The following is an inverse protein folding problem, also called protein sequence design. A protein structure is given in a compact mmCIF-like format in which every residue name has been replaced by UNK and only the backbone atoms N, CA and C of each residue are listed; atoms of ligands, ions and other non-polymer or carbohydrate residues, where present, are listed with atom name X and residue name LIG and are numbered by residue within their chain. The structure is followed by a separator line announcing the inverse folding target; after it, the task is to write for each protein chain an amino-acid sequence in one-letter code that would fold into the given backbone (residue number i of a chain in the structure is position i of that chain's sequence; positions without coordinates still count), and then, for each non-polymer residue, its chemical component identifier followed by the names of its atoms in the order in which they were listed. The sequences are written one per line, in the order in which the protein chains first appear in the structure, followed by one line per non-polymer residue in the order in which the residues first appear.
data_IF_138010832089
#
_entry.id   IF_138010832089
#
_cell.length_a   1.000
_cell.length_b   1.000
_cell.length_c   1.000
_cell.angle_alpha   90.00
_cell.angle_beta   90.00
_cell.angle_gamma   90.00
#
_symmetry.space_group_name_H-M   'P 1'
#
loop_
_entity.id
_entity.type
_entity.pdbx_description
1 polymer ?
#
# COMPACT_ATOMS: atom_id res chain seq x y z
N UNK A 1 18.44 -8.39 23.30
CA UNK A 1 18.93 -9.27 22.06
C UNK A 1 18.66 -8.29 20.79
N UNK A 2 19.92 -8.00 20.07
CA UNK A 2 19.19 -7.56 18.07
C UNK A 2 19.75 -8.56 17.46
N UNK A 3 18.52 -9.50 17.43
CA UNK A 3 19.11 -10.68 16.30
C UNK A 3 18.96 -9.96 14.64
N UNK A 4 20.19 -9.83 14.14
CA UNK A 4 19.52 -9.73 12.92
C UNK A 4 18.93 -9.96 12.05
N UNK A 5 18.55 -9.35 11.01
CA UNK A 5 17.63 -10.27 9.56
C UNK A 5 18.75 -11.58 9.33
N UNK A 6 19.71 -11.90 9.21
CA UNK A 6 20.70 -12.62 8.99
C UNK A 6 21.28 -14.02 9.82
N UNK A 7 19.99 -14.11 11.07
CA UNK A 7 20.21 -15.21 11.84
C UNK A 7 19.31 -16.40 11.61
N UNK A 8 20.31 -17.46 11.18
CA UNK A 8 19.63 -18.58 10.19
C UNK A 8 18.51 -19.65 10.98
N UNK A 9 17.86 -19.22 12.10
CA UNK A 9 16.64 -19.74 12.80
C UNK A 9 15.99 -18.46 12.85
N UNK A 10 15.52 -18.35 11.30
CA UNK A 10 14.06 -17.46 11.26
C UNK A 10 12.76 -18.34 11.47
N UNK A 11 12.31 -18.03 12.31
CA UNK A 11 10.91 -18.76 12.77
C UNK A 11 9.60 -17.53 12.45
N UNK A 12 8.57 -17.71 11.92
CA UNK A 12 7.79 -16.53 11.70
C UNK A 12 7.09 -15.80 12.78
N UNK A 13 6.52 -17.04 13.54
CA UNK A 13 6.28 -16.82 15.29
C UNK A 13 7.14 -15.87 15.85
N UNK A 14 8.15 -15.67 15.58
CA UNK A 14 9.37 -15.11 16.34
C UNK A 14 9.32 -13.97 15.59
N UNK A 15 9.28 -13.44 14.30
CA UNK A 15 9.78 -12.36 13.30
C UNK A 15 8.58 -12.43 12.33
N UNK A 16 7.69 -11.58 12.53
CA UNK A 16 6.58 -11.03 11.69
C UNK A 16 7.27 -9.66 10.76
N UNK A 17 7.08 -9.99 9.48
CA UNK A 17 7.48 -8.69 8.31
C UNK A 17 6.64 -7.82 7.85
N UNK A 18 6.05 -6.86 8.41
CA UNK A 18 5.36 -5.81 7.75
C UNK A 18 5.86 -4.41 6.99
N UNK A 19 5.06 -4.28 5.78
CA UNK A 19 5.84 -3.50 4.78
C UNK A 19 4.61 -2.39 4.73
N UNK A 20 5.24 -1.02 4.55
CA UNK A 20 4.75 -0.34 4.23
C UNK A 20 5.24 0.72 3.50
N UNK A 21 4.09 1.26 2.91
CA UNK A 21 4.52 2.45 2.17
C UNK A 21 3.10 3.83 1.31
N UNK A 22 3.44 4.90 1.56
CA UNK A 22 2.68 5.72 0.29
C UNK A 22 2.96 6.36 -1.06
N UNK A 23 2.28 6.51 -1.92
CA UNK A 23 2.41 7.33 -3.32
C UNK A 23 3.66 6.27 -4.29
N UNK A 24 4.61 6.73 -4.91
CA UNK A 24 5.61 6.13 -4.93
C UNK A 24 6.12 5.10 -4.00
N UNK A 25 6.33 5.36 -2.72
CA UNK A 25 6.62 4.56 -1.94
C UNK A 25 6.33 3.50 -1.51
N UNK A 26 5.12 3.13 -1.98
CA UNK A 26 4.09 2.13 -1.98
C UNK A 26 4.21 1.64 -2.79
N UNK A 27 5.12 1.86 -4.61
CA UNK A 27 5.40 1.38 -5.77
C UNK A 27 7.13 0.86 -5.20
N UNK A 28 7.97 1.46 -4.55
CA UNK A 28 8.98 0.96 -3.72
C UNK A 28 8.71 -0.72 -3.18
N UNK A 29 7.45 -0.07 -2.29
CA UNK A 29 6.92 -1.18 -1.26
C UNK A 29 6.91 -2.97 -1.61
N UNK A 30 5.99 -3.09 -3.10
CA UNK A 30 5.29 -3.32 -3.23
C UNK A 30 6.81 -4.16 -4.58
N UNK A 31 7.71 -3.54 -5.09
CA UNK A 31 9.10 -3.89 -6.12
C UNK A 31 9.90 -4.34 -4.59
N UNK A 32 9.77 -4.03 -3.33
CA UNK A 32 10.48 -4.51 -2.51
C UNK A 32 10.19 -6.10 -2.18
N UNK A 33 8.60 -6.50 -1.98
CA UNK A 33 8.19 -7.37 -1.80
C UNK A 33 8.24 -8.47 -2.50
N UNK A 34 8.04 -8.17 -4.07
CA UNK A 34 8.87 -8.68 -5.19
C UNK A 34 9.89 -9.32 -5.51
N UNK A 35 10.69 -8.68 -4.99
CA UNK A 35 12.60 -9.09 -4.55
C UNK A 35 12.35 -9.84 -3.47
N UNK A 36 11.76 -9.74 -2.52
CA UNK A 36 11.53 -11.25 -1.23
C UNK A 36 11.04 -12.14 -1.51
N UNK A 37 9.70 -12.04 -2.72
CA UNK A 37 9.20 -13.73 -3.05
C UNK A 37 10.04 -14.05 -4.17
N UNK A 38 10.77 -13.24 -5.35
CA UNK A 38 11.20 -13.94 -6.08
C UNK A 38 13.41 -14.71 -5.28
N UNK A 39 13.50 -13.91 -4.59
CA UNK A 39 14.66 -13.51 -4.06
C UNK A 39 15.62 -14.26 -2.47
N UNK A 40 14.15 -14.13 -1.86
CA UNK A 40 14.31 -14.09 -0.23
C UNK A 40 15.35 -13.06 -0.26
N UNK A 41 15.75 -13.55 1.44
CA UNK A 41 16.94 -12.52 2.27
C UNK A 41 18.09 -13.46 1.78
N UNK A 42 19.30 -12.54 1.67
CA UNK A 42 20.90 -12.47 1.72
C UNK A 42 21.29 -13.53 2.86
N UNK A 43 22.24 -14.06 2.92
CA UNK A 43 22.47 -14.63 4.29
C UNK A 43 24.10 -13.22 4.71
N UNK A 44 24.08 -13.23 3.60
CA UNK A 44 25.47 -11.80 3.35
C UNK A 44 24.80 -10.87 2.63
N UNK A 45 25.30 -9.56 3.40
CA UNK A 45 25.03 -7.97 2.45
C UNK A 45 25.42 -8.13 1.43
N UNK A 46 26.99 -8.62 0.80
CA UNK A 46 27.57 -8.34 0.01
C UNK A 46 26.81 -9.51 -1.47
N UNK A 47 25.66 -10.29 -1.17
CA UNK A 47 24.65 -10.80 -2.09
C UNK A 47 23.65 -10.09 -2.48
N UNK A 48 23.32 -8.92 -2.05
CA UNK A 48 22.39 -7.95 -2.10
C UNK A 48 22.44 -7.45 -3.78
N UNK A 49 23.17 -7.25 -3.87
CA UNK A 49 23.54 -6.63 -5.58
C UNK A 49 23.55 -8.09 -6.60
N UNK A 50 24.18 -9.01 -6.39
CA UNK A 50 23.39 -10.24 -7.02
C UNK A 50 22.03 -10.60 -7.00
N UNK A 51 21.52 -10.39 -5.89
CA UNK A 51 20.12 -10.68 -5.61
C UNK A 51 19.46 -8.90 -6.65
N UNK A 52 19.72 -8.26 -6.60
CA UNK A 52 19.22 -7.46 -7.21
C UNK A 52 19.06 -7.59 -8.59
N UNK A 53 20.24 -7.84 -9.55
CA UNK A 53 20.40 -7.90 -10.78
C UNK A 53 19.51 -9.48 -11.39
N UNK A 54 19.78 -10.33 -10.28
CA UNK A 54 18.63 -11.35 -10.95
C UNK A 54 17.34 -11.28 -10.70
N UNK A 55 16.93 -10.47 -10.04
CA UNK A 55 15.33 -9.79 -9.83
C UNK A 55 14.90 -8.85 -10.79
N UNK A 56 15.84 -7.88 -11.26
CA UNK A 56 16.02 -7.24 -12.45
C UNK A 56 15.87 -8.09 -13.85
N UNK A 57 16.68 -9.07 -13.64
CA UNK A 57 16.43 -9.93 -14.82
C UNK A 57 15.22 -10.91 -15.06
N UNK A 58 14.62 -11.48 -13.97
CA UNK A 58 13.72 -12.42 -13.73
C UNK A 58 14.53 -13.49 -13.79
N UNK A 59 15.69 -13.86 -13.45
CA UNK A 59 16.24 -15.04 -13.64
C UNK A 59 16.09 -15.85 -12.04
N UNK A 60 14.65 -16.97 -12.77
CA UNK A 60 14.37 -17.47 -11.69
C UNK A 60 15.65 -18.59 -11.46
N UNK A 61 16.46 -19.79 -12.78
CA UNK A 61 16.91 -20.22 -12.31
C UNK A 61 18.22 -20.13 -11.19
N UNK A 62 18.89 -18.92 -11.93
CA UNK A 62 20.16 -18.38 -10.99
C UNK A 62 19.66 -17.82 -9.58
N UNK A 63 18.56 -17.63 -9.49
CA UNK A 63 18.29 -17.10 -7.81
C UNK A 63 17.86 -18.35 -7.01
N UNK A 64 16.95 -19.52 -7.90
CA UNK A 64 17.02 -21.02 -7.13
C UNK A 64 18.43 -21.79 -6.71
N UNK A 65 19.20 -21.67 -7.75
CA UNK A 65 20.44 -21.83 -7.21
C UNK A 65 21.85 -21.51 -6.40
N UNK A 66 21.18 -19.88 -5.87
CA UNK A 66 21.63 -19.33 -4.68
C UNK A 66 20.60 -19.59 -3.21
N UNK A 67 18.88 -20.28 -3.76
CA UNK A 67 18.89 -20.68 -2.63
C UNK A 67 19.39 -22.48 -2.03
N UNK A 68 19.55 -23.04 -3.20
CA UNK A 68 19.57 -24.04 -2.87
C UNK A 68 20.80 -24.21 -2.26
N UNK A 69 22.09 -23.41 -2.46
CA UNK A 69 23.46 -23.01 -2.05
C UNK A 69 23.32 -22.38 -0.48
N UNK A 70 22.11 -22.36 -0.05
CA UNK A 70 21.94 -21.74 1.55
C UNK A 70 22.53 -20.05 1.38
N UNK A 71 22.86 -19.46 0.20
CA UNK A 71 23.05 -17.91 0.28
C UNK A 71 22.00 -17.13 0.28
N UNK A 72 20.81 -17.52 0.03
CA UNK A 72 19.65 -16.93 0.15
C UNK A 72 18.57 -17.65 1.05
N UNK A 73 17.93 -17.01 1.68
CA UNK A 73 16.35 -18.06 2.28
C UNK A 73 15.32 -17.29 2.58
N UNK A 74 14.51 -18.10 2.06
CA UNK A 74 12.97 -17.40 1.95
C UNK A 74 12.22 -16.96 3.46
N UNK A 75 11.27 -16.06 3.46
CA UNK A 75 10.93 -15.99 4.47
C UNK A 75 9.46 -14.90 4.02
N UNK A 76 8.70 -15.26 4.84
CA UNK A 76 7.01 -14.43 4.62
C UNK A 76 6.84 -12.75 4.96
N UNK A 77 6.17 -12.23 4.03
CA UNK A 77 5.57 -10.95 4.46
C UNK A 77 4.22 -10.91 5.31
N UNK A 78 3.86 -10.89 6.47
CA UNK A 78 2.90 -10.92 7.33
C UNK A 78 1.86 -9.68 6.93
N UNK A 79 2.12 -8.36 6.58
CA UNK A 79 1.56 -7.63 5.77
C UNK A 79 2.25 -6.82 4.64
N UNK A 80 1.28 -6.62 3.68
CA UNK A 80 1.99 -5.31 2.70
C UNK A 80 0.90 -4.02 2.33
N UNK A 81 1.24 -3.18 3.28
CA UNK A 81 0.23 -2.48 3.47
C UNK A 81 0.44 -0.85 2.59
N UNK A 82 -0.52 -0.57 2.31
CA UNK A 82 -0.06 0.38 0.73
C UNK A 82 -0.67 1.62 0.75
N UNK A 83 -0.78 2.85 0.74
CA UNK A 83 -1.34 3.91 0.53
C UNK A 83 -1.43 4.61 -0.69
N UNK A 84 -2.48 4.65 -1.51
CA UNK A 84 -2.39 4.98 -2.71
C UNK A 84 -1.31 5.15 -3.77
N UNK A 85 -1.30 3.59 -4.28
CA UNK A 85 -0.06 3.85 -4.93
C UNK A 85 -0.16 4.32 -6.48
N UNK A 86 1.31 4.85 -6.60
CA UNK A 86 1.53 5.05 -8.02
C UNK A 86 2.91 4.97 -8.57
N UNK A 87 2.84 4.59 -9.74
CA UNK A 87 4.12 3.57 -10.46
C UNK A 87 4.92 4.80 -10.74
N UNK A 88 5.94 4.34 -10.78
CA UNK A 88 7.15 5.68 -11.32
C UNK A 88 8.08 5.40 -12.24
N UNK A 89 7.46 4.50 -12.58
CA UNK A 89 8.69 3.96 -13.59
C UNK A 89 8.01 3.62 -15.17
N UNK A 90 9.02 3.44 -16.30
CA UNK A 90 8.00 3.22 -17.28
C UNK A 90 8.55 1.96 -17.96
N UNK A 91 8.92 0.79 -16.83
CA UNK A 91 9.52 -0.39 -17.42
C UNK A 91 8.48 -1.74 -18.07
N UNK A 92 8.93 -2.26 -18.37
CA UNK A 92 8.03 -3.42 -18.45
C UNK A 92 7.20 -3.64 -17.38
N UNK A 93 6.20 -4.32 -17.48
CA UNK A 93 5.07 -4.75 -16.11
C UNK A 93 5.80 -5.72 -15.58
N UNK A 94 6.40 -5.51 -14.20
CA UNK A 94 6.64 -6.68 -13.60
C UNK A 94 5.84 -7.37 -12.99
N UNK A 95 4.77 -7.50 -13.36
CA UNK A 95 3.03 -7.83 -12.67
C UNK A 95 3.03 -7.20 -11.23
N UNK A 96 3.58 -5.75 -11.13
CA UNK A 96 3.02 -4.70 -10.26
C UNK A 96 2.13 -4.83 -9.94
N UNK A 97 1.14 -5.53 -10.40
CA UNK A 97 -0.87 -5.21 -10.37
C UNK A 97 -0.87 -7.12 -9.27
N UNK A 98 -0.06 -7.79 -9.07
CA UNK A 98 -0.48 -8.75 -8.38
C UNK A 98 0.10 -8.70 -7.23
N UNK A 99 -0.16 -9.84 -6.13
CA UNK A 99 0.66 -9.66 -4.49
C UNK A 99 1.15 -10.88 -5.01
N UNK A 100 2.63 -10.11 -3.92
CA UNK A 100 3.67 -11.60 -4.53
C UNK A 100 3.21 -12.51 -3.53
N UNK A 101 3.39 -13.76 -3.74
CA UNK A 101 3.45 -15.42 -2.99
C UNK A 101 4.31 -15.48 -1.86
N UNK A 102 4.81 -14.31 -1.25
CA UNK A 102 5.64 -14.21 -0.01
C UNK A 102 4.36 -13.62 0.81
N UNK A 103 3.53 -12.82 0.49
CA UNK A 103 2.50 -12.10 1.10
C UNK A 103 1.97 -12.49 1.48
N UNK A 104 1.47 -12.78 2.97
CA UNK A 104 0.14 -13.56 3.63
C UNK A 104 -0.67 -12.65 3.30
N UNK A 105 -1.16 -11.15 3.33
CA UNK A 105 -1.93 -10.21 3.21
C UNK A 105 -1.89 -8.77 2.61
N UNK A 106 -2.67 -8.06 1.73
CA UNK A 106 -2.41 -6.78 1.26
C UNK A 106 -3.38 -6.01 1.57
N UNK A 107 -3.21 -4.81 2.09
CA UNK A 107 -4.07 -3.98 2.19
C UNK A 107 -3.66 -2.46 1.44
N UNK A 108 -4.63 -1.74 0.60
CA UNK A 108 -4.64 -0.72 -0.40
C UNK A 108 -6.07 -0.11 0.46
N UNK A 109 -5.34 0.87 0.62
CA UNK A 109 -6.59 2.62 1.33
C UNK A 109 -5.98 3.40 -0.50
N UNK A 110 -7.45 3.71 -0.75
CA UNK A 110 -7.16 4.44 -2.22
C UNK A 110 -7.99 5.97 -2.39
N UNK A 111 -7.61 6.70 -2.60
CA UNK A 111 -8.07 8.24 -3.05
C UNK A 111 -9.22 8.32 -4.10
N UNK A 112 -10.62 8.63 -3.63
CA UNK A 112 -12.04 8.95 -4.23
C UNK A 112 -11.23 9.77 -5.50
N UNK A 113 -11.29 11.54 -4.70
CA UNK A 113 -11.20 12.56 -4.95
C UNK A 113 -9.59 12.99 -5.65
N UNK A 114 -8.84 12.28 -5.82
CA UNK A 114 -7.35 12.26 -6.77
C UNK A 114 -8.01 12.27 -8.54
N UNK A 115 -7.57 13.73 -9.24
CA UNK A 115 -7.82 13.36 -10.11
C UNK A 115 -6.60 13.87 -11.33
N UNK A 116 -5.53 14.48 -10.66
CA UNK A 116 -4.33 14.91 -11.50
C UNK A 116 -4.02 13.45 -12.43
N UNK A 117 -3.24 13.81 -13.78
CA UNK A 117 -3.36 13.09 -14.95
C UNK A 117 -2.42 11.83 -14.77
N UNK A 118 -1.28 12.61 -13.50
CA UNK A 118 0.09 11.96 -13.34
C UNK A 118 -0.23 11.22 -12.27
N UNK A 119 -1.14 10.92 -11.65
CA UNK A 119 -1.24 10.18 -10.44
C UNK A 119 -2.15 9.08 -10.51
N UNK A 120 -2.46 8.02 -11.48
CA UNK A 120 -2.94 7.01 -11.45
C UNK A 120 -3.04 6.11 -10.55
N UNK A 121 -4.02 5.69 -9.55
CA UNK A 121 -3.67 4.80 -8.83
C UNK A 121 -3.62 3.56 -9.39
N UNK A 122 -2.34 2.79 -8.80
CA UNK A 122 -1.85 1.49 -9.35
C UNK A 122 -2.72 0.12 -8.62
N UNK A 123 -3.95 -0.40 -9.22
CA UNK A 123 -5.00 -1.35 -7.94
C UNK A 123 -4.14 -2.23 -8.47
N UNK A 124 -4.28 -3.01 -7.32
CA UNK A 124 -3.94 -4.87 -7.92
C UNK A 124 -5.48 -5.39 -8.52
N UNK A 125 -4.81 -6.43 -9.04
CA UNK A 125 -6.17 -7.23 -9.89
C UNK A 125 -6.68 -8.08 -8.28
N UNK A 126 -7.71 -8.73 -9.08
CA UNK A 126 -8.68 -9.67 -7.94
C UNK A 126 -7.56 -10.72 -6.85
N UNK A 127 -7.64 -10.77 -5.77
CA UNK A 127 -6.73 -12.01 -5.21
C UNK A 127 -7.86 -12.01 -3.83
N UNK A 128 -7.99 -13.01 -3.16
CA UNK A 128 -8.88 -12.96 -1.76
C UNK A 128 -7.83 -12.89 -0.17
N UNK A 129 -6.75 -12.79 -0.84
CA UNK A 129 -5.34 -12.20 0.08
C UNK A 129 -5.64 -10.26 -0.06
N UNK A 130 -6.46 -9.73 -0.82
CA UNK A 130 -6.31 -9.05 -1.02
C UNK A 130 -7.21 -7.69 -0.36
N UNK A 131 -7.52 -6.82 0.66
CA UNK A 131 -8.52 -6.18 0.84
C UNK A 131 -8.37 -4.31 0.46
N UNK A 132 -8.80 -4.31 -0.61
CA UNK A 132 -8.92 -3.08 -1.47
C UNK A 132 -9.80 -1.59 -0.81
N UNK A 133 -9.87 -0.58 -0.15
CA UNK A 133 -10.74 0.36 -0.07
C UNK A 133 -10.42 1.62 -0.52
N UNK A 134 -11.58 2.26 -0.75
CA UNK A 134 -11.47 3.28 -0.97
C UNK A 134 -11.97 4.72 -0.10
N UNK A 135 -11.39 5.42 0.03
CA UNK A 135 -11.56 6.92 0.95
C UNK A 135 -11.83 8.48 0.17
N UNK A 136 -12.71 9.14 1.07
CA UNK A 136 -12.54 10.71 0.30
C UNK A 136 -11.45 10.90 0.56
N UNK A 137 -10.61 12.29 -0.10
CA UNK A 137 -10.23 12.62 -0.29
C UNK A 137 -9.05 12.74 -1.75
N UNK A 138 -8.20 13.56 -1.67
CA UNK A 138 -6.90 13.71 -2.33
C UNK A 138 -6.34 12.33 -2.14
N UNK A 139 -4.85 12.53 -3.00
CA UNK A 139 -3.78 11.92 -2.77
C UNK A 139 -3.06 11.75 -1.26
N UNK A 140 -3.27 12.70 -1.10
CA UNK A 140 -2.22 13.01 0.90
C UNK A 140 -3.59 13.26 1.20
N UNK A 141 -4.74 13.52 1.18
CA UNK A 141 -6.05 12.93 2.34
C UNK A 141 -6.20 11.70 2.92
N UNK A 142 -5.11 10.59 2.12
CA UNK A 142 -5.48 9.58 1.91
C UNK A 142 -4.08 8.94 2.82
N UNK A 143 -3.08 9.31 2.22
CA UNK A 143 -1.74 8.77 2.38
C UNK A 143 -1.21 9.72 3.60
N UNK A 144 -1.89 11.01 3.89
CA UNK A 144 -1.21 11.86 4.60
C UNK A 144 -0.11 12.85 4.32
N UNK A 145 -0.14 14.19 4.66
CA UNK A 145 1.16 15.00 4.52
C UNK A 145 0.47 16.35 4.77
N UNK A 146 -0.45 16.64 5.27
CA UNK A 146 -1.45 18.11 5.38
C UNK A 146 -1.52 18.50 6.66
N UNK A 147 -1.78 19.58 7.12
CA UNK A 147 -1.23 20.20 8.47
C UNK A 147 -3.39 19.71 8.69
N UNK A 148 -4.26 19.52 8.11
CA UNK A 148 -5.82 18.94 8.08
C UNK A 148 -5.65 17.27 7.88
N UNK A 149 -5.81 16.97 8.97
CA UNK A 149 -5.36 15.23 8.84
C UNK A 149 -6.26 14.61 9.02
N UNK A 150 -7.63 15.02 9.19
CA UNK A 150 -8.97 13.83 9.87
C UNK A 150 -9.38 13.10 8.56
N UNK A 151 -8.98 13.53 7.31
CA UNK A 151 -9.37 12.56 6.02
C UNK A 151 -8.23 11.32 6.14
N UNK A 152 -7.08 11.65 6.34
CA UNK A 152 -5.76 10.59 6.35
C UNK A 152 -5.55 9.88 7.43
N UNK A 153 -6.26 10.09 8.56
CA UNK A 153 -6.18 9.77 10.21
C UNK A 153 -7.41 8.45 9.68
N UNK A 154 -8.41 8.46 8.96
CA UNK A 154 -9.44 7.73 8.67
C UNK A 154 -8.84 6.52 7.99
N UNK A 155 -7.79 6.94 7.19
CA UNK A 155 -7.28 5.49 6.33
C UNK A 155 -6.34 5.38 7.76
N UNK A 156 -5.28 5.82 8.03
CA UNK A 156 -4.63 5.57 9.01
C UNK A 156 -5.09 4.36 10.00
N UNK A 157 -6.29 5.08 10.46
CA UNK A 157 -6.73 3.87 11.58
C UNK A 157 -7.23 2.43 11.21
N UNK A 158 -7.69 2.88 9.93
CA UNK A 158 -8.12 1.56 9.01
C UNK A 158 -6.90 0.41 8.61
N UNK A 159 -5.33 1.20 8.53
CA UNK A 159 -4.24 0.47 8.23
C UNK A 159 -3.76 -0.25 9.74
N UNK A 160 -3.83 0.92 10.58
CA UNK A 160 -3.69 0.52 12.25
C UNK A 160 -4.24 -0.98 12.39
N UNK A 161 -5.93 -0.73 12.21
CA UNK A 161 -6.64 -1.82 12.34
C UNK A 161 -6.39 -3.40 11.83
N UNK A 162 -5.80 -3.44 10.53
CA UNK A 162 -5.64 -4.15 10.18
C UNK A 162 -4.10 -4.93 10.43
N UNK A 163 -3.58 -4.15 10.50
CA UNK A 163 -2.03 -4.29 10.83
C UNK A 163 -1.87 -4.95 12.35
N UNK A 164 -2.73 -4.45 13.16
CA UNK A 164 -3.48 -4.99 14.66
C UNK A 164 -3.76 -6.34 14.40
N UNK A 165 -4.73 -7.12 13.67
CA UNK A 165 -5.11 -7.93 13.55
C UNK A 165 -3.82 -9.50 12.86
N UNK A 166 -2.97 -8.81 12.30
CA UNK A 166 -1.46 -9.41 12.10
C UNK A 166 -0.31 -9.66 13.31
N UNK A 167 -1.20 -8.90 14.16
CA UNK A 167 -0.22 -8.75 15.43
C UNK A 167 1.04 -7.60 15.64
N UNK A 168 0.29 -7.08 14.56
CA UNK A 168 1.25 -5.48 14.97
C UNK A 168 1.10 -4.42 15.84
N UNK A 169 1.84 -4.28 16.99
CA UNK A 169 1.85 -3.53 18.22
C UNK A 169 2.39 -1.86 18.27
N UNK A 170 0.96 -1.19 18.12
CA UNK A 170 1.58 -0.06 18.13
C UNK A 170 1.39 0.97 19.24
N UNK A 171 1.97 2.37 19.44
CA UNK A 171 2.54 2.97 20.62
C UNK A 171 0.66 3.55 21.01
N UNK A 172 0.11 3.26 22.16
CA UNK A 172 -1.35 3.70 22.36
C UNK A 172 -1.22 5.06 22.33
N UNK A 173 -0.24 5.69 23.18
CA UNK A 173 -0.53 7.36 22.89
C UNK A 173 0.00 7.91 21.98
N UNK A 174 0.42 7.25 20.50
CA UNK A 174 0.46 7.81 19.13
C UNK A 174 -1.14 7.51 18.39
N UNK A 175 -1.61 6.58 19.05
CA UNK A 175 -3.24 5.78 18.22
C UNK A 175 -4.27 7.20 18.52
N UNK A 176 -3.53 7.37 19.94
CA UNK A 176 -4.86 7.94 20.98
C UNK A 176 -4.51 10.07 20.05
N UNK A 177 -3.66 10.05 19.67
CA UNK A 177 -3.02 11.84 18.52
C UNK A 177 -4.08 11.67 17.72
N UNK A 178 -4.29 10.56 17.17
CA UNK A 178 -5.17 10.66 15.60
C UNK A 178 -6.30 11.41 15.55
N UNK A 179 -6.55 11.90 14.81
CA UNK A 179 -7.81 13.10 14.85
C UNK A 179 -8.81 12.78 13.97
N UNK A 180 -9.32 11.21 14.05
CA UNK A 180 -10.02 10.97 12.71
C UNK A 180 -11.38 11.52 12.40
N UNK A 181 -11.48 12.33 11.74
CA UNK A 181 -12.73 13.04 11.00
C UNK A 181 -12.83 13.34 9.17
N UNK A 182 -14.00 12.50 9.17
CA UNK A 182 -14.81 11.92 7.86
C UNK A 182 -14.62 13.24 6.83
N UNK A 183 -15.43 14.89 8.09
CA UNK A 183 -15.95 15.48 7.63
C UNK A 183 -14.56 16.96 7.51
N UNK A 184 -13.57 16.63 7.88
CA UNK A 184 -12.09 17.24 7.66
C UNK A 184 -12.09 18.05 6.39
N UNK A 185 -11.28 18.77 6.44
CA UNK A 185 -10.87 19.48 5.24
C UNK A 185 -10.19 18.96 3.86
N UNK A 186 -10.88 18.86 3.05
CA UNK A 186 -11.11 18.19 1.46
C UNK A 186 -9.82 19.29 0.97
N UNK A 187 -8.61 18.81 0.62
CA UNK A 187 -7.81 19.65 -0.57
C UNK A 187 -7.83 19.32 -1.98
N UNK A 188 -7.34 20.45 -2.67
CA UNK A 188 -8.02 20.55 -4.17
C UNK A 188 -6.21 20.56 -4.50
N UNK A 189 -5.69 19.42 -4.60
CA UNK A 189 -4.28 19.09 -5.21
C UNK A 189 -4.17 19.83 -6.62
N UNK A 190 -5.21 19.30 -7.08
CA UNK A 190 -5.56 20.02 -9.20
C UNK A 190 -4.81 21.78 -8.67
N UNK A 191 -3.91 21.94 -8.33
CA UNK A 191 -3.45 23.79 -8.26
C UNK A 191 -2.23 23.90 -8.87
N UNK A 192 -2.08 25.40 -9.31
CA UNK A 192 -0.92 25.66 -9.31
C UNK A 192 -0.50 25.14 -11.26
N UNK A 193 1.00 24.54 -11.39
CA UNK A 193 1.27 23.73 -12.46
C UNK A 193 0.64 22.14 -12.97
N UNK A 194 -0.17 21.81 -11.78
CA UNK A 194 -1.27 20.78 -12.42
C UNK A 194 -2.59 20.94 -13.25
N UNK A 195 -3.29 22.09 -13.18
CA UNK A 195 -4.27 22.77 -13.88
C UNK A 195 -3.83 23.01 -15.76
N UNK A 196 -2.02 22.89 -15.91
CA UNK A 196 -1.77 22.34 -17.32
C UNK A 196 -1.66 21.40 -17.43
N UNK A 197 -1.75 20.51 -17.09
CA UNK A 197 -1.83 19.22 -17.27
C UNK A 197 -2.76 18.38 -17.41
N UNK A 198 -4.49 18.61 -17.21
CA UNK A 198 -5.28 17.78 -17.36
C UNK A 198 -5.55 16.98 -16.33
N UNK A 199 -6.67 16.25 -16.42
CA UNK A 199 -7.52 15.45 -15.07
C UNK A 199 -7.85 14.54 -15.94
N UNK A 200 -7.93 13.13 -14.75
CA UNK A 200 -7.71 11.92 -15.38
C UNK A 200 -8.80 11.64 -13.50
N UNK A 201 -10.47 11.34 -13.53
CA UNK A 201 -10.89 11.19 -12.39
C UNK A 201 -10.68 9.53 -12.69
N UNK A 202 -10.88 8.77 -11.45
CA UNK A 202 -10.70 7.40 -11.38
C UNK A 202 -12.02 6.94 -11.35
N UNK A 203 -11.45 5.41 -12.04
CA UNK A 203 -13.26 4.42 -12.03
C UNK A 203 -12.44 3.78 -11.05
N UNK A 204 -13.27 3.70 -10.23
CA UNK A 204 -14.06 2.63 -9.28
C UNK A 204 -15.38 1.64 -9.58
N UNK A 205 -14.81 0.53 -9.12
CA UNK A 205 -15.87 -0.76 -9.79
C UNK A 205 -17.04 -0.70 -9.04
N UNK A 206 -18.43 -0.69 -9.40
CA UNK A 206 -19.29 -1.03 -8.87
C UNK A 206 -19.21 -2.43 -7.21
N UNK A 207 -18.03 -3.41 -7.50
CA UNK A 207 -17.69 -4.36 -6.60
C UNK A 207 -17.12 -3.91 -5.69
N UNK A 208 -16.46 -2.79 -5.55
CA UNK A 208 -15.23 -1.67 -4.86
C UNK A 208 -16.17 -1.49 -4.18
N UNK A 209 -15.09 -1.99 -2.78
CA UNK A 209 -15.22 -1.72 -1.12
C UNK A 209 -14.94 0.27 -0.81
N UNK A 210 -16.04 0.61 -0.07
CA UNK A 210 -15.93 1.59 0.32
C UNK A 210 -15.66 2.23 1.79
N UNK A 211 -14.89 3.19 2.61
CA UNK A 211 -14.53 3.27 3.58
C UNK A 211 -15.78 3.74 4.22
N UNK A 212 -16.43 3.47 5.38
CA UNK A 212 -17.61 4.00 6.26
C UNK A 212 -17.68 5.57 6.53
N UNK A 213 -16.02 6.12 6.40
CA UNK A 213 -15.96 7.17 6.53
C UNK A 213 -16.41 7.77 5.25
N UNK A 214 -16.35 7.59 4.21
CA UNK A 214 -16.67 8.01 3.01
C UNK A 214 -18.25 8.38 3.13
N UNK A 215 -19.31 7.58 3.75
CA UNK A 215 -20.55 7.55 3.85
C UNK A 215 -21.09 8.71 4.69
N UNK A 216 -20.01 8.54 5.71
CA UNK A 216 -20.15 9.32 7.04
C UNK A 216 -20.35 10.80 6.01
N UNK A 217 -19.09 10.92 5.73
CA UNK A 217 -18.76 12.43 4.35
C UNK A 217 -19.76 12.97 3.55
N UNK A 218 -20.22 11.53 2.93
CA UNK A 218 -21.79 12.17 1.84
C UNK A 218 -22.85 12.55 2.11
N UNK A 219 -22.92 11.70 3.70
CA UNK A 219 -24.32 12.02 4.68
C UNK A 219 -24.08 13.61 5.48
N UNK A 220 -22.98 14.22 5.54
CA UNK A 220 -23.02 15.29 6.67
C UNK A 220 -22.42 16.17 6.07
N UNK A 221 -21.85 16.25 4.71
CA UNK A 221 -20.55 17.50 4.03
C UNK A 221 -22.15 17.87 2.39
N UNK A 222 -22.79 18.93 2.63
CA UNK A 222 -23.80 18.88 1.47
C UNK A 222 -23.47 19.00 0.60
N UNK A 223 -22.24 19.23 0.13
CA UNK A 223 -21.41 19.55 -1.47
C UNK A 223 -20.61 18.79 -1.55
N UNK A 224 -20.31 17.36 -1.04
CA UNK A 224 -19.76 16.24 -1.27
C UNK A 224 -20.19 15.45 -1.79
N UNK A 225 -20.08 15.61 -3.22
CA UNK A 225 -20.87 14.32 -4.21
C UNK A 225 -19.74 13.55 -4.92
N UNK A 226 -18.73 12.97 -4.76
CA UNK A 226 -18.05 12.48 -5.93
C UNK A 226 -18.63 11.89 -7.09
N UNK A 227 -18.15 12.39 -8.56
CA UNK A 227 -18.81 11.80 -10.04
C UNK A 227 -18.85 10.35 -10.18
N UNK A 228 -17.57 9.36 -9.76
CA UNK A 228 -17.07 8.28 -9.56
C UNK A 228 -17.50 7.09 -8.60
N UNK A 229 -18.41 7.64 -7.63
CA UNK A 229 -19.02 6.61 -6.43
C UNK A 229 -19.61 5.92 -7.75
N UNK A 230 -19.92 4.53 -7.35
CA UNK A 230 -21.05 3.22 -7.57
C UNK A 230 -22.56 4.03 -7.03
N UNK A 231 -23.06 3.80 -8.01
CA UNK A 231 -24.70 3.97 -7.78
C UNK A 231 -25.20 3.73 -6.36
N UNK A 232 -24.46 1.87 -5.99
CA UNK A 232 -25.22 1.73 -4.71
C UNK A 232 -23.85 1.69 -4.38
N UNK A 233 -23.35 2.07 -3.62
CA UNK A 233 -21.58 1.71 -2.73
C UNK A 233 -21.87 1.02 -1.62
N UNK A 234 -20.97 0.14 -1.82
CA UNK A 234 -20.49 -0.82 -0.56
C UNK A 234 -19.45 -0.19 0.78
N UNK A 235 -20.48 0.36 1.13
CA UNK A 235 -19.58 0.29 2.50
C UNK A 235 -19.05 -0.39 3.40
N UNK A 236 -18.07 -0.27 3.86
CA UNK A 236 -17.16 -0.81 4.89
C UNK A 236 -16.65 -0.79 5.70
N UNK A 237 -16.17 -1.07 7.35
CA UNK A 237 -15.32 -0.87 8.45
C UNK A 237 -13.84 -1.94 7.75
#
# INVERSE_FOLDING_TARGET
MRRRFADKGWEREDNQIFIFGFSRGSYAARRLAGLITQCGIPVKAGDLDIAWQLYLKQDMQSTQALKDSGRLFDVSIEMLGVWDTVKTTTDSDFHDNLLPESVIKGYHAMAIDEKRLFFPVLQWQADPRIIQTWFSGVHSDVGGGYDACGLSDCALVWMIDHAYKHGMRVKASAVKKLKKDACDTLHDSYDGIWKAFGIKVRSIADSAVIDVSTQERVEKVADYNPNNLPTEPKYKT
#
